data_IF_138365087029
#
_entry.id   IF_138365087029
#
_cell.length_a   1.000
_cell.length_b   1.000
_cell.length_c   1.000
_cell.angle_alpha   90.00
_cell.angle_beta   90.00
_cell.angle_gamma   90.00
#
_symmetry.space_group_name_H-M   'P 1'
#
loop_
_entity.id
_entity.type
_entity.pdbx_description
1 polymer ?
#
# COMPACT_ATOMS: atom_id res chain seq x y z
N UNK A 1 -43.62 -30.26 -44.95
CA UNK A 1 -42.55 -29.99 -44.64
C UNK A 1 -42.00 -28.81 -43.97
N UNK A 2 -41.68 -29.19 -42.76
CA UNK A 2 -41.81 -28.21 -41.65
C UNK A 2 -40.17 -28.10 -41.37
N UNK A 3 -39.40 -26.68 -41.46
CA UNK A 3 -38.27 -25.88 -40.86
C UNK A 3 -37.98 -26.33 -39.65
N UNK A 4 -37.07 -26.93 -39.42
CA UNK A 4 -36.38 -27.00 -37.79
C UNK A 4 -35.51 -25.78 -37.62
N UNK A 5 -35.88 -25.00 -36.19
CA UNK A 5 -35.35 -24.19 -35.24
C UNK A 5 -34.29 -24.23 -35.00
N UNK A 6 -33.17 -23.71 -35.02
CA UNK A 6 -31.86 -23.75 -34.24
C UNK A 6 -31.77 -23.40 -32.92
N UNK A 7 -31.22 -23.88 -31.75
CA UNK A 7 -31.16 -23.06 -30.38
C UNK A 7 -30.25 -21.98 -30.56
N UNK A 8 -30.02 -20.81 -29.87
CA UNK A 8 -29.52 -19.80 -29.59
C UNK A 8 -27.72 -20.10 -28.81
N UNK A 9 -26.70 -19.37 -28.71
CA UNK A 9 -25.65 -19.57 -28.32
C UNK A 9 -25.86 -18.39 -27.59
N UNK A 10 -25.66 -18.80 -25.73
CA UNK A 10 -25.23 -18.17 -24.86
C UNK A 10 -23.85 -17.51 -24.74
N UNK A 11 -23.92 -16.42 -24.77
CA UNK A 11 -22.91 -15.29 -24.38
C UNK A 11 -21.69 -15.47 -23.79
N UNK A 12 -20.58 -15.43 -24.20
CA UNK A 12 -19.72 -15.51 -23.02
C UNK A 12 -19.38 -14.59 -21.95
N UNK A 13 -19.37 -15.27 -20.76
CA UNK A 13 -19.05 -14.24 -19.15
C UNK A 13 -17.59 -14.18 -19.64
N UNK A 14 -17.29 -13.58 -19.22
CA UNK A 14 -15.76 -13.04 -18.77
C UNK A 14 -14.71 -13.49 -18.06
N UNK A 15 -13.53 -13.06 -17.88
CA UNK A 15 -12.34 -13.62 -17.13
C UNK A 15 -12.81 -13.08 -15.77
N UNK A 16 -12.96 -14.30 -14.43
CA UNK A 16 -13.34 -13.72 -12.94
C UNK A 16 -11.83 -12.91 -12.47
N UNK A 17 -12.17 -11.75 -12.45
CA UNK A 17 -11.46 -10.82 -11.49
C UNK A 17 -10.47 -11.56 -10.98
N UNK A 18 -8.94 -11.85 -11.03
CA UNK A 18 -7.69 -12.26 -9.63
C UNK A 18 -8.19 -11.95 -8.74
N UNK A 19 -8.37 -12.65 -7.49
CA UNK A 19 -8.13 -12.06 -5.83
C UNK A 19 -6.42 -12.84 -6.24
N UNK A 20 -6.12 -11.44 -5.57
CA UNK A 20 -4.77 -10.65 -5.31
C UNK A 20 -3.82 -11.86 -3.98
N UNK A 21 -2.92 -12.45 -4.75
CA UNK A 21 -2.50 -13.66 -3.98
C UNK A 21 -1.77 -13.04 -2.87
N UNK A 22 -1.92 -13.90 -1.59
CA UNK A 22 -1.47 -14.03 -0.02
C UNK A 22 0.07 -14.14 -0.58
N UNK A 23 0.94 -13.25 -0.33
CA UNK A 23 2.50 -13.21 -0.37
C UNK A 23 2.66 -13.83 1.31
N UNK A 24 2.80 -14.95 1.00
CA UNK A 24 3.97 -16.10 2.06
C UNK A 24 5.58 -15.53 1.62
N UNK A 25 6.04 -15.02 2.44
CA UNK A 25 7.28 -15.27 2.27
C UNK A 25 7.67 -14.64 3.74
N UNK A 26 8.00 -16.24 4.27
CA UNK A 26 8.53 -16.31 5.61
C UNK A 26 10.08 -16.11 5.28
N UNK A 27 11.02 -14.65 5.19
CA UNK A 27 12.04 -14.47 5.58
C UNK A 27 12.37 -14.28 6.80
N UNK A 28 12.27 -14.53 7.83
CA UNK A 28 12.53 -14.02 9.08
C UNK A 28 14.00 -13.33 9.07
N UNK A 29 14.08 -11.97 8.82
CA UNK A 29 15.57 -11.64 9.29
C UNK A 29 14.70 -10.50 10.67
N UNK A 30 15.67 -10.76 11.86
CA UNK A 30 15.89 -10.28 12.99
C UNK A 30 14.70 -9.12 13.12
N UNK A 31 13.79 -9.40 14.25
CA UNK A 31 12.33 -8.45 14.00
C UNK A 31 13.40 -7.02 14.58
N UNK A 32 13.40 -6.09 13.79
CA UNK A 32 13.72 -4.23 14.10
C UNK A 32 11.75 -4.58 14.24
N UNK A 33 11.65 -4.10 15.43
CA UNK A 33 9.79 -4.00 15.01
C UNK A 33 9.75 -2.34 15.09
N UNK A 34 9.53 -2.10 14.09
CA UNK A 34 8.98 -1.06 13.76
C UNK A 34 7.64 -1.46 12.78
N UNK A 35 6.82 -1.38 13.98
CA UNK A 35 5.31 -1.84 13.84
C UNK A 35 4.67 -1.69 11.87
N UNK A 36 5.28 -2.80 11.26
CA UNK A 36 4.71 -2.43 9.97
C UNK A 36 3.25 -2.42 10.17
N UNK A 37 3.05 -0.77 9.31
CA UNK A 37 1.51 -0.34 9.15
C UNK A 37 0.82 -1.29 8.25
N UNK A 38 -0.34 -1.41 8.86
CA UNK A 38 -1.53 -2.30 7.76
C UNK A 38 -1.89 -1.01 6.83
N UNK A 39 -2.23 -1.48 5.40
CA UNK A 39 -2.40 -0.53 4.73
C UNK A 39 -3.60 0.57 5.33
N UNK A 40 -4.23 0.11 5.46
CA UNK A 40 -5.56 1.01 6.32
C UNK A 40 -4.66 1.70 7.61
N UNK A 41 -3.60 1.43 8.38
CA UNK A 41 -3.45 2.59 8.79
C UNK A 41 -2.75 3.36 8.11
N UNK A 42 -1.84 3.31 7.04
CA UNK A 42 -0.83 4.03 6.45
C UNK A 42 -1.86 4.65 5.78
N UNK A 43 -2.76 4.96 5.23
CA UNK A 43 -3.62 5.70 4.04
C UNK A 43 -4.08 6.64 5.14
N UNK A 44 -4.87 5.87 6.85
CA UNK A 44 -5.17 6.77 7.17
C UNK A 44 -4.71 7.98 7.59
N UNK A 45 -2.72 7.75 8.26
CA UNK A 45 -2.72 8.16 8.46
C UNK A 45 -2.12 9.44 7.58
N UNK A 46 -1.24 9.18 6.42
CA UNK A 46 -1.48 9.72 5.02
C UNK A 46 -1.95 11.17 5.22
N UNK A 47 -3.48 10.61 5.02
CA UNK A 47 -4.98 11.58 5.04
C UNK A 47 -4.58 12.55 6.47
N UNK A 48 -4.02 11.99 7.89
CA UNK A 48 -4.30 13.31 8.64
C UNK A 48 -2.69 13.85 8.45
N UNK A 49 -1.81 13.24 8.02
CA UNK A 49 -0.56 14.41 7.76
C UNK A 49 -1.11 15.51 6.92
N UNK A 50 -1.54 15.25 5.66
CA UNK A 50 -1.62 16.41 4.76
C UNK A 50 -2.23 17.81 5.14
N UNK A 51 -3.02 17.99 6.13
CA UNK A 51 -3.03 19.86 7.01
C UNK A 51 -1.58 19.71 7.80
N UNK A 52 -0.64 19.04 8.10
CA UNK A 52 0.38 19.48 8.86
C UNK A 52 1.09 20.08 8.10
N UNK A 53 2.01 21.30 8.79
CA UNK A 53 2.96 21.31 8.34
C UNK A 53 4.04 20.76 9.05
N UNK A 54 5.21 20.60 7.75
CA UNK A 54 6.22 20.25 8.04
C UNK A 54 7.16 21.03 9.15
N UNK A 55 7.78 19.83 10.13
CA UNK A 55 8.41 20.37 11.46
C UNK A 55 9.74 20.29 11.16
N UNK A 56 10.62 19.45 10.50
CA UNK A 56 12.20 19.24 9.74
C UNK A 56 12.05 19.14 8.33
N UNK A 57 12.91 19.78 7.73
CA UNK A 57 12.93 20.22 6.41
C UNK A 57 14.60 19.48 6.30
N UNK A 58 14.61 18.98 5.30
CA UNK A 58 15.82 18.28 4.50
C UNK A 58 16.38 19.82 3.43
N UNK A 59 17.56 19.79 3.75
CA UNK A 59 18.40 21.39 3.13
C UNK A 59 19.40 20.52 2.23
N UNK A 60 20.20 21.10 1.18
CA UNK A 60 21.04 20.91 -0.06
C UNK A 60 22.09 19.16 0.17
N UNK A 61 22.35 19.47 1.17
CA UNK A 61 23.62 18.53 1.91
C UNK A 61 22.52 17.27 2.06
N UNK A 62 21.43 17.02 1.62
CA UNK A 62 21.00 15.82 1.83
C UNK A 62 20.62 15.08 3.15
N UNK A 63 20.42 13.84 3.15
CA UNK A 63 20.35 12.95 5.02
C UNK A 63 21.36 13.41 5.17
N UNK A 64 21.52 13.77 6.93
CA UNK A 64 23.06 13.54 7.04
C UNK A 64 22.35 13.37 8.73
N UNK A 65 23.60 13.35 9.42
CA UNK A 65 23.44 12.71 10.88
C UNK A 65 22.59 13.52 11.35
N UNK A 66 23.11 14.56 11.45
CA UNK A 66 22.07 15.83 12.10
C UNK A 66 20.65 15.62 11.75
N UNK A 67 20.33 15.97 10.88
CA UNK A 67 18.64 15.83 10.23
C UNK A 67 18.68 14.32 11.05
N UNK A 68 19.33 13.21 11.18
CA UNK A 68 18.14 12.34 11.19
C UNK A 68 18.02 12.30 13.01
N UNK A 69 18.86 13.13 14.21
CA UNK A 69 18.92 13.20 15.20
C UNK A 69 17.67 14.08 15.18
N UNK A 70 17.21 15.37 14.46
CA UNK A 70 16.34 16.56 14.38
C UNK A 70 15.11 15.60 14.17
N UNK A 71 14.66 14.33 13.24
CA UNK A 71 13.86 14.27 13.25
C UNK A 71 13.47 13.18 14.45
N UNK A 72 14.38 12.37 15.26
CA UNK A 72 14.14 11.39 16.16
C UNK A 72 13.56 12.27 17.50
N UNK A 73 14.23 13.92 17.52
CA UNK A 73 13.52 14.45 18.63
C UNK A 73 12.11 14.90 18.09
N UNK A 74 12.11 15.39 16.94
CA UNK A 74 10.13 15.37 16.57
C UNK A 74 9.50 14.49 16.42
N UNK A 75 9.78 13.23 15.92
CA UNK A 75 9.29 11.84 16.72
C UNK A 75 8.98 11.61 17.77
N UNK A 76 9.66 12.08 18.89
CA UNK A 76 9.32 11.59 20.55
C UNK A 76 8.45 12.73 21.34
N UNK A 77 8.44 14.08 20.68
CA UNK A 77 7.51 14.79 21.09
C UNK A 77 6.27 14.50 21.35
#
# INVERSE_FOLDING_TARGET
MPRARAPGRPLASGPAKGAGGRARGAGTLPAVIGASLTGRARTYLKSLAHPLEPVVQVGAQGITDSLCEAVDVALRD
#
